data_IF_463601462623
#
_entry.id   IF_463601462623
#
_cell.length_a   1.000
_cell.length_b   1.000
_cell.length_c   1.000
_cell.angle_alpha   90.00
_cell.angle_beta   90.00
_cell.angle_gamma   90.00
#
_symmetry.space_group_name_H-M   'P 1'
#
loop_
_entity.id
_entity.type
_entity.pdbx_description
1 polymer ?
#
# COMPACT_ATOMS: atom_id res chain seq x y z
N UNK A 1 58.13 5.35 -41.66
CA UNK A 1 56.82 5.32 -41.62
C UNK A 1 55.90 5.79 -40.49
N UNK A 2 55.77 6.50 -39.94
CA UNK A 2 54.87 7.61 -38.84
C UNK A 2 54.04 6.20 -37.88
N UNK A 3 54.21 6.48 -36.96
CA UNK A 3 53.69 7.23 -35.93
C UNK A 3 52.69 7.35 -35.64
N UNK A 4 51.70 7.30 -34.35
CA UNK A 4 50.63 7.55 -33.42
C UNK A 4 49.61 8.85 -33.47
N UNK A 5 48.22 7.79 -32.75
CA UNK A 5 47.26 9.09 -32.25
C UNK A 5 46.39 8.77 -32.58
N UNK A 6 44.93 9.53 -32.13
CA UNK A 6 43.70 10.04 -32.23
C UNK A 6 42.35 9.45 -33.20
N UNK A 7 42.07 8.98 -32.44
CA UNK A 7 40.43 9.21 -31.93
C UNK A 7 38.99 8.23 -32.46
N UNK A 8 38.97 8.06 -30.95
CA UNK A 8 38.17 6.84 -30.54
C UNK A 8 37.05 7.77 -29.25
N UNK A 9 36.46 8.70 -29.80
CA UNK A 9 35.86 9.75 -28.56
C UNK A 9 34.46 10.29 -28.97
N UNK A 10 34.05 10.41 -29.94
CA UNK A 10 32.66 11.22 -31.00
C UNK A 10 31.93 10.50 -30.85
N UNK A 11 31.28 9.56 -30.63
CA UNK A 11 30.50 9.00 -30.83
C UNK A 11 29.39 8.88 -29.43
N UNK A 12 29.22 9.30 -28.53
CA UNK A 12 28.53 9.00 -27.03
C UNK A 12 27.45 10.72 -26.79
N UNK A 13 27.98 11.46 -27.60
CA UNK A 13 27.60 12.69 -26.93
C UNK A 13 26.68 13.54 -28.11
N UNK A 14 25.75 12.33 -28.41
CA UNK A 14 24.84 13.01 -29.35
C UNK A 14 23.61 12.45 -29.03
N UNK A 15 23.32 12.20 -27.89
CA UNK A 15 21.67 12.25 -27.37
C UNK A 15 20.99 13.43 -26.72
N UNK A 16 21.48 14.54 -26.65
CA UNK A 16 20.94 15.49 -25.78
C UNK A 16 21.05 16.65 -27.29
N UNK A 17 20.37 16.61 -28.26
CA UNK A 17 19.24 17.63 -28.79
C UNK A 17 18.30 17.50 -29.48
N UNK A 18 17.19 17.62 -28.63
CA UNK A 18 16.03 17.30 -29.21
C UNK A 18 15.27 18.80 -29.38
N UNK A 19 14.75 19.37 -30.43
CA UNK A 19 14.50 20.71 -30.67
C UNK A 19 12.61 20.04 -30.60
N UNK A 20 12.06 19.37 -30.29
CA UNK A 20 10.46 18.84 -30.26
C UNK A 20 10.06 19.44 -28.84
N UNK A 21 10.91 19.83 -27.87
CA UNK A 21 10.44 20.35 -26.33
C UNK A 21 10.09 22.01 -26.57
N UNK A 22 11.07 22.47 -27.80
CA UNK A 22 10.79 24.11 -27.50
C UNK A 22 8.77 24.30 -28.56
N UNK A 23 9.14 23.36 -29.46
CA UNK A 23 7.95 23.68 -30.75
C UNK A 23 6.72 23.28 -29.53
N UNK A 24 6.56 22.14 -28.61
CA UNK A 24 5.13 22.09 -27.51
C UNK A 24 4.89 23.30 -27.17
N UNK A 25 5.48 23.86 -26.45
CA UNK A 25 5.28 24.76 -25.11
C UNK A 25 4.81 26.53 -25.80
N UNK A 26 5.29 26.45 -26.93
CA UNK A 26 4.59 27.53 -27.73
C UNK A 26 3.18 27.89 -28.65
N UNK A 27 2.36 26.51 -28.95
CA UNK A 27 1.40 26.29 -29.94
C UNK A 27 0.25 26.05 -29.08
N UNK A 28 0.27 24.99 -28.37
CA UNK A 28 -0.87 24.88 -27.53
C UNK A 28 -1.21 26.19 -26.51
N UNK A 29 -0.81 27.04 -25.45
CA UNK A 29 -0.37 28.08 -24.79
C UNK A 29 -1.46 28.99 -25.83
N UNK A 30 -1.80 29.11 -26.88
CA UNK A 30 -2.41 30.39 -27.52
C UNK A 30 -3.98 30.00 -27.83
N UNK A 31 -4.31 28.87 -27.50
CA UNK A 31 -5.76 28.10 -28.10
C UNK A 31 -6.60 28.26 -26.76
N UNK A 32 -6.20 28.33 -25.37
CA UNK A 32 -6.78 28.31 -24.08
C UNK A 32 -7.10 29.74 -23.83
N UNK A 33 -6.85 30.53 -24.22
CA UNK A 33 -7.31 31.95 -23.96
C UNK A 33 -8.36 32.72 -24.54
N UNK A 34 -8.83 32.38 -25.81
CA UNK A 34 -9.52 33.24 -26.58
C UNK A 34 -11.18 32.41 -26.37
N UNK A 35 -11.29 31.41 -25.69
CA UNK A 35 -12.34 30.86 -25.61
C UNK A 35 -13.47 31.41 -24.80
N UNK A 36 -13.51 32.04 -23.52
CA UNK A 36 -14.20 32.15 -22.62
C UNK A 36 -14.07 33.97 -21.86
N UNK A 37 -14.55 34.87 -22.81
CA UNK A 37 -15.34 36.13 -22.21
C UNK A 37 -16.69 35.95 -22.54
N UNK A 38 -17.19 36.17 -21.00
CA UNK A 38 -18.55 36.57 -20.84
C UNK A 38 -18.44 37.65 -19.52
N UNK A 39 -18.90 38.57 -19.90
CA UNK A 39 -19.24 39.70 -18.77
C UNK A 39 -20.59 39.48 -18.62
N UNK A 40 -20.62 39.67 -17.15
CA UNK A 40 -21.56 39.91 -16.32
C UNK A 40 -21.26 41.21 -15.25
N UNK A 41 -21.91 41.96 -15.22
CA UNK A 41 -22.18 42.97 -14.00
C UNK A 41 -23.03 43.11 -12.99
N UNK A 42 -23.14 42.86 -11.57
CA UNK A 42 -23.79 43.59 -11.11
C UNK A 42 -22.71 43.77 -9.08
N UNK A 43 -22.70 44.71 -8.81
CA UNK A 43 -22.52 44.72 -7.35
C UNK A 43 -23.66 44.10 -6.24
N UNK A 44 -23.08 43.73 -4.93
CA UNK A 44 -22.98 44.41 -3.48
C UNK A 44 -22.97 42.97 -2.98
N UNK A 45 -21.77 43.55 -2.47
CA UNK A 45 -21.29 43.77 -0.67
C UNK A 45 -21.49 42.55 -0.08
N UNK A 46 -20.76 41.56 0.64
CA UNK A 46 -20.65 40.82 1.26
C UNK A 46 -18.79 40.57 1.83
N UNK A 47 -18.32 40.65 2.67
CA UNK A 47 -16.63 40.18 3.32
C UNK A 47 -16.12 39.15 2.44
N UNK A 48 -15.33 39.33 1.49
CA UNK A 48 -14.76 38.15 0.75
C UNK A 48 -13.73 37.78 1.54
N UNK A 49 -14.00 36.56 2.01
CA UNK A 49 -12.67 35.66 1.89
C UNK A 49 -12.41 35.59 0.46
N UNK A 50 -11.10 35.17 -0.10
CA UNK A 50 -10.60 35.51 -1.18
C UNK A 50 -10.82 33.93 -1.49
N UNK A 51 -12.13 33.19 -2.14
CA UNK A 51 -12.38 32.11 -2.94
C UNK A 51 -11.33 31.80 -3.84
N UNK A 52 -10.50 31.37 -3.60
CA UNK A 52 -9.72 31.05 -5.01
C UNK A 52 -10.67 30.00 -5.59
N UNK A 53 -11.05 30.30 -6.45
CA UNK A 53 -12.27 30.04 -7.44
C UNK A 53 -11.55 29.55 -8.69
N UNK A 54 -9.77 28.79 -8.37
CA UNK A 54 -9.45 28.59 -9.65
C UNK A 54 -9.59 26.79 -9.88
N UNK A 55 -9.21 26.19 -10.96
CA UNK A 55 -9.12 25.00 -11.04
C UNK A 55 -8.04 24.50 -9.78
N UNK A 56 -8.69 23.40 -9.11
CA UNK A 56 -8.10 22.02 -7.66
C UNK A 56 -6.55 22.37 -8.70
N UNK A 57 -5.65 22.71 -7.51
CA UNK A 57 -4.29 22.76 -7.90
C UNK A 57 -3.09 21.11 -8.17
N UNK A 58 -2.82 20.90 -8.91
CA UNK A 58 -2.56 19.80 -9.65
C UNK A 58 -2.12 18.66 -8.26
N UNK A 59 -1.29 19.69 -7.44
CA UNK A 59 -1.14 18.46 -6.28
C UNK A 59 -2.21 18.20 -5.35
N UNK A 60 -3.60 19.25 -5.11
CA UNK A 60 -4.88 18.93 -4.89
C UNK A 60 -5.62 17.40 -5.20
N UNK A 61 -5.36 17.61 -6.44
CA UNK A 61 -5.65 16.21 -7.59
C UNK A 61 -5.27 15.37 -6.87
N UNK A 62 -3.63 15.59 -6.61
CA UNK A 62 -2.90 14.06 -6.88
C UNK A 62 -3.54 13.52 -5.01
N UNK A 63 -3.54 14.49 -4.01
CA UNK A 63 -3.92 13.89 -3.00
C UNK A 63 -5.46 13.56 -2.95
N UNK A 64 -6.08 14.10 -3.58
CA UNK A 64 -7.51 13.15 -4.10
C UNK A 64 -7.23 11.78 -4.55
N UNK A 65 -6.34 11.83 -5.42
CA UNK A 65 -5.99 10.34 -6.37
C UNK A 65 -5.55 9.83 -5.31
N UNK A 66 -4.55 10.08 -4.56
CA UNK A 66 -3.65 9.07 -3.15
C UNK A 66 -5.24 8.50 -2.04
N UNK A 67 -5.93 9.32 -1.51
CA UNK A 67 -7.18 9.37 -0.70
C UNK A 67 -7.85 8.31 -1.05
N UNK A 68 -8.69 7.90 -2.54
CA UNK A 68 -9.66 7.45 -3.84
C UNK A 68 -8.57 6.27 -3.88
N UNK A 69 -7.54 6.26 -4.30
CA UNK A 69 -7.02 4.92 -4.45
C UNK A 69 -6.41 4.24 -3.20
N UNK A 70 -6.76 4.28 -2.38
CA UNK A 70 -6.65 3.40 -0.95
C UNK A 70 -7.13 1.97 -1.44
N UNK A 71 -5.90 0.75 -0.81
CA UNK A 71 -6.39 -0.25 -1.38
C UNK A 71 -7.14 -0.68 0.22
N UNK A 72 -8.26 -0.80 0.20
CA UNK A 72 -9.48 -1.32 1.16
C UNK A 72 -9.96 -2.83 1.35
N UNK A 73 -8.98 -3.15 2.42
CA UNK A 73 -9.43 -4.38 2.74
C UNK A 73 -11.16 -5.06 2.18
N UNK A 74 -12.60 -4.22 2.62
CA UNK A 74 -13.44 -4.77 2.65
C UNK A 74 -14.19 -4.88 0.87
N UNK A 75 -13.39 -3.96 -0.21
CA UNK A 75 -13.53 -4.01 -1.31
C UNK A 75 -13.30 -4.79 -2.17
N UNK A 76 -11.50 -5.21 -1.30
CA UNK A 76 -11.35 -6.48 -1.86
C UNK A 76 -11.52 -7.54 -1.31
N UNK A 77 -12.12 -7.93 -0.19
CA UNK A 77 -12.60 -9.44 0.45
C UNK A 77 -14.44 -9.29 -0.74
N UNK A 78 -14.78 -7.84 -0.99
CA UNK A 78 -16.17 -8.43 -2.13
C UNK A 78 -15.70 -9.00 -3.32
N UNK A 79 -14.48 -8.33 -3.80
CA UNK A 79 -14.09 -8.61 -5.18
C UNK A 79 -13.63 -10.26 -5.64
N UNK A 80 -13.37 -10.61 -4.08
CA UNK A 80 -12.81 -12.34 -4.71
C UNK A 80 -13.57 -12.58 -3.81
N UNK A 81 -14.55 -12.60 -2.89
CA UNK A 81 -16.07 -13.46 -2.78
C UNK A 81 -16.59 -13.54 -3.79
N UNK A 82 -16.60 -12.40 -5.16
CA UNK A 82 -17.59 -12.71 -6.30
C UNK A 82 -16.74 -13.64 -6.58
N UNK A 83 -15.74 -13.61 -7.11
CA UNK A 83 -14.87 -14.96 -8.03
C UNK A 83 -15.10 -16.19 -7.17
N UNK A 84 -15.26 -16.55 -5.78
CA UNK A 84 -14.96 -17.36 -5.39
C UNK A 84 -16.04 -18.00 -5.20
N UNK A 85 -17.26 -17.29 -4.71
CA UNK A 85 -18.47 -17.57 -5.03
C UNK A 85 -19.68 -17.29 -5.45
N UNK A 86 -20.11 -17.54 -6.55
CA UNK A 86 -21.11 -17.11 -7.41
C UNK A 86 -22.09 -16.82 -7.16
N UNK A 87 -22.79 -15.72 -6.85
CA UNK A 87 -24.34 -15.80 -6.16
C UNK A 87 -25.39 -16.44 -7.16
N UNK A 88 -25.67 -17.78 -7.04
CA UNK A 88 -27.16 -17.97 -7.42
C UNK A 88 -27.97 -17.06 -7.33
N UNK A 89 -27.94 -16.44 -8.35
CA UNK A 89 -29.26 -14.93 -8.65
C UNK A 89 -29.12 -14.51 -9.92
N UNK A 90 -29.79 -15.15 -10.56
CA UNK A 90 -30.92 -13.98 -12.41
C UNK A 90 -29.87 -13.29 -12.93
N UNK A 91 -29.64 -14.44 -13.71
CA UNK A 91 -30.04 -14.07 -15.59
C UNK A 91 -29.23 -15.30 -16.61
N UNK A 92 -29.32 -16.37 -16.08
CA UNK A 92 -29.10 -17.48 -17.57
C UNK A 92 -30.11 -18.69 -17.44
N UNK A 93 -31.13 -18.00 -16.88
CA UNK A 93 -32.27 -19.40 -16.95
C UNK A 93 -33.51 -18.10 -18.32
N UNK A 94 -32.74 -18.11 -19.27
CA UNK A 94 -33.51 -17.80 -20.36
C UNK A 94 -32.91 -17.29 -21.80
N UNK A 95 -32.23 -18.36 -22.72
CA UNK A 95 -32.34 -18.32 -23.75
C UNK A 95 -31.60 -19.51 -24.32
N UNK A 96 -32.60 -20.21 -24.78
CA UNK A 96 -32.13 -21.16 -26.18
C UNK A 96 -32.36 -22.91 -25.89
N UNK A 97 -33.18 -23.04 -25.19
CA UNK A 97 -33.28 -25.02 -25.78
C UNK A 97 -34.06 -24.44 -26.86
N UNK A 98 -32.79 -24.53 -27.99
CA UNK A 98 -32.84 -25.50 -29.57
C UNK A 98 -31.81 -26.01 -29.90
N UNK A 99 -31.83 -27.69 -29.75
CA UNK A 99 -30.91 -28.23 -30.64
C UNK A 99 -29.27 -28.27 -31.45
N UNK A 100 -28.65 -28.57 -30.86
CA UNK A 100 -28.22 -29.59 -31.58
C UNK A 100 -26.68 -30.36 -31.06
N UNK A 101 -26.58 -32.06 -31.04
CA UNK A 101 -25.41 -32.23 -30.41
C UNK A 101 -24.24 -31.95 -30.98
N UNK A 102 -22.98 -32.18 -30.14
CA UNK A 102 -21.72 -32.35 -30.34
C UNK A 102 -20.90 -31.30 -29.38
N UNK A 103 -20.33 -31.64 -28.05
CA UNK A 103 -18.67 -31.40 -27.96
C UNK A 103 -18.50 -32.72 -27.17
N UNK A 104 -18.09 -33.50 -28.15
CA UNK A 104 -17.46 -34.86 -28.01
C UNK A 104 -16.18 -34.51 -26.93
N UNK A 105 -15.38 -35.14 -25.79
CA UNK A 105 -14.01 -35.43 -25.46
C UNK A 105 -12.89 -34.65 -26.57
N UNK A 106 -12.50 -33.78 -25.79
CA UNK A 106 -10.86 -33.10 -26.44
C UNK A 106 -10.62 -33.36 -25.05
N UNK A 107 -9.78 -34.84 -24.95
CA UNK A 107 -8.26 -34.77 -24.23
C UNK A 107 -7.81 -33.94 -23.88
N UNK A 108 -7.48 -32.90 -22.83
CA UNK A 108 -6.27 -31.87 -22.81
C UNK A 108 -5.23 -32.55 -21.87
N UNK A 109 -4.08 -33.30 -22.54
CA UNK A 109 -3.31 -33.47 -22.13
C UNK A 109 -2.14 -32.10 -21.36
N UNK A 110 -1.54 -32.21 -20.05
CA UNK A 110 -1.15 -30.76 -19.74
C UNK A 110 0.27 -30.45 -19.86
N UNK A 111 0.36 -29.12 -20.43
CA UNK A 111 1.47 -28.14 -20.57
C UNK A 111 1.40 -27.20 -19.02
N UNK A 112 1.74 -27.59 -18.09
CA UNK A 112 1.92 -26.76 -16.92
C UNK A 112 2.81 -25.70 -17.17
N UNK A 113 2.80 -24.46 -16.84
CA UNK A 113 3.77 -23.42 -16.41
C UNK A 113 3.72 -22.85 -15.07
N UNK A 114 2.36 -22.77 -14.69
CA UNK A 114 2.12 -21.34 -13.51
C UNK A 114 1.13 -22.63 -12.55
N UNK A 115 0.83 -23.62 -12.85
CA UNK A 115 0.24 -24.48 -11.92
C UNK A 115 1.21 -25.25 -11.02
N UNK A 116 1.44 -25.33 -9.43
CA UNK A 116 2.04 -25.86 -8.58
C UNK A 116 1.83 -26.97 -8.41
N UNK A 117 2.78 -28.29 -8.48
CA UNK A 117 2.78 -29.18 -9.15
C UNK A 117 2.01 -30.21 -8.14
N UNK A 118 0.82 -29.90 -7.26
CA UNK A 118 0.64 -30.87 -6.15
C UNK A 118 -1.18 -30.39 -6.39
N UNK A 119 -1.26 -31.82 -5.92
CA UNK A 119 -3.00 -32.25 -6.06
C UNK A 119 -3.80 -31.22 -5.48
N UNK A 120 -4.74 -30.39 -6.02
CA UNK A 120 -5.73 -29.27 -4.92
C UNK A 120 -5.27 -28.34 -4.49
N UNK A 121 -3.56 -27.80 -4.87
CA UNK A 121 -3.62 -26.44 -5.30
C UNK A 121 -4.39 -24.89 -5.99
N UNK A 122 -5.36 -25.46 -6.63
CA UNK A 122 -5.31 -24.75 -7.55
C UNK A 122 -6.42 -23.69 -7.42
N UNK A 123 -7.13 -23.61 -6.25
CA UNK A 123 -7.77 -22.36 -4.97
C UNK A 123 -7.13 -21.57 -4.90
N UNK A 124 -5.73 -21.87 -4.69
CA UNK A 124 -5.01 -21.13 -4.16
C UNK A 124 -4.46 -20.04 -5.16
N UNK A 125 -4.15 -20.76 -6.34
CA UNK A 125 -3.55 -20.39 -7.54
C UNK A 125 -4.55 -19.39 -8.08
N UNK A 126 -6.13 -19.58 -8.14
CA UNK A 126 -7.13 -18.79 -8.88
C UNK A 126 -7.40 -17.21 -7.41
N UNK A 127 -6.73 -17.32 -5.97
CA UNK A 127 -6.53 -16.47 -5.06
C UNK A 127 -5.16 -15.75 -5.59
N UNK A 128 -4.49 -16.25 -6.04
CA UNK A 128 -3.16 -15.24 -6.04
C UNK A 128 -3.13 -14.51 -7.34
N UNK A 129 -3.39 -14.99 -8.60
CA UNK A 129 -3.88 -14.75 -9.57
C UNK A 129 -4.89 -13.27 -9.82
N UNK A 130 -5.96 -13.42 -8.97
CA UNK A 130 -7.03 -12.58 -9.02
C UNK A 130 -6.83 -11.39 -7.97
N UNK A 131 -5.88 -11.90 -6.96
CA UNK A 131 -4.82 -10.48 -6.40
C UNK A 131 -4.21 -9.90 -6.72
N UNK A 132 -2.97 -10.84 -7.52
CA UNK A 132 -1.85 -10.17 -8.32
C UNK A 132 -2.90 -8.80 -9.27
N UNK A 133 -3.99 -9.33 -10.00
CA UNK A 133 -5.29 -8.61 -11.09
C UNK A 133 -5.58 -7.47 -10.46
N UNK A 134 -6.27 -7.23 -8.88
CA UNK A 134 -6.85 -6.55 -8.56
C UNK A 134 -6.07 -5.42 -7.72
N UNK A 135 -4.88 -6.08 -7.23
CA UNK A 135 -3.38 -4.85 -6.86
C UNK A 135 -2.95 -3.84 -8.38
N UNK A 136 -3.08 -4.50 -9.37
CA UNK A 136 -2.32 -4.04 -11.03
C UNK A 136 -3.29 -3.22 -11.06
N UNK A 137 -4.80 -3.41 -11.41
CA UNK A 137 -5.69 -2.76 -11.58
C UNK A 137 -5.99 -1.35 -10.79
N UNK A 138 -5.97 -1.38 -9.43
CA UNK A 138 -6.20 -0.49 -8.73
C UNK A 138 -4.33 0.71 -8.36
N UNK A 139 -3.20 0.08 -9.03
CA UNK A 139 -2.18 0.71 -9.37
C UNK A 139 -1.76 1.48 -10.47
N UNK A 140 -2.24 0.53 -11.65
CA UNK A 140 -1.92 0.92 -12.70
C UNK A 140 -3.38 2.17 -13.17
N UNK A 141 -3.25 3.14 -13.60
CA UNK A 141 -4.35 4.01 -13.42
C UNK A 141 -4.93 3.95 -15.60
N UNK A 142 -5.93 2.80 -15.55
CA UNK A 142 -6.70 2.99 -16.29
C UNK A 142 -5.84 2.86 -18.32
N UNK A 143 -4.43 2.42 -18.09
CA UNK A 143 -3.71 2.50 -19.68
C UNK A 143 -4.16 0.84 -19.77
N UNK A 144 -4.65 0.82 -20.50
CA UNK A 144 -5.34 -0.73 -21.33
C UNK A 144 -5.79 -1.62 -20.63
N UNK A 145 -7.16 -1.64 -19.80
CA UNK A 145 -7.55 -2.76 -19.05
C UNK A 145 -7.66 -3.61 -20.65
N UNK A 146 -7.94 -3.20 -21.72
CA UNK A 146 -8.28 -4.14 -22.57
C UNK A 146 -6.74 -4.91 -23.32
N UNK A 147 -5.61 -4.10 -23.28
CA UNK A 147 -5.00 -4.13 -24.13
C UNK A 147 -3.83 -5.45 -22.29
N UNK A 148 -3.71 -5.47 -21.57
CA UNK A 148 -3.44 -6.14 -20.66
C UNK A 148 -4.17 -7.53 -19.80
N UNK A 149 -5.65 -7.16 -20.06
CA UNK A 149 -6.31 -8.50 -20.03
C UNK A 149 -6.10 -9.35 -21.26
N UNK A 150 -5.89 -9.25 -22.38
CA UNK A 150 -5.81 -10.04 -23.52
C UNK A 150 -4.22 -10.39 -23.55
N UNK A 151 -3.58 -9.55 -23.23
CA UNK A 151 -1.89 -10.01 -23.37
C UNK A 151 -1.22 -11.36 -21.75
N UNK A 152 -2.31 -11.10 -21.63
CA UNK A 152 -2.15 -12.00 -20.11
C UNK A 152 -2.14 -13.45 -20.82
N UNK A 153 -1.46 -14.02 -20.64
CA UNK A 153 -0.96 -15.59 -21.13
C UNK A 153 -0.93 -16.35 -20.10
N UNK A 154 -2.12 -15.99 -18.96
CA UNK A 154 -2.66 -16.95 -17.47
C UNK A 154 -3.35 -18.11 -18.29
N UNK A 155 -1.97 -19.10 -18.37
CA UNK A 155 -2.39 -20.85 -18.13
C UNK A 155 -4.10 -20.55 -18.44
N UNK A 156 -4.74 -21.00 -19.78
CA UNK A 156 -6.17 -21.77 -19.97
C UNK A 156 -6.65 -22.37 -18.56
N UNK A 157 -7.47 -21.80 -17.44
CA UNK A 157 -8.02 -22.03 -16.16
C UNK A 157 -9.50 -21.67 -16.03
N UNK A 158 -10.32 -22.05 -16.36
CA UNK A 158 -11.51 -22.18 -16.22
C UNK A 158 -12.06 -21.18 -15.69
N UNK A 159 -11.27 -20.17 -14.82
CA UNK A 159 -11.96 -18.99 -13.88
C UNK A 159 -11.26 -17.70 -14.30
N UNK A 160 -10.89 -17.87 -15.31
CA UNK A 160 -10.23 -16.24 -15.81
C UNK A 160 -11.01 -15.80 -16.72
N UNK A 161 -12.30 -16.09 -17.50
CA UNK A 161 -13.43 -15.66 -17.62
C UNK A 161 -14.15 -14.92 -16.88
N UNK A 162 -14.10 -15.49 -15.78
CA UNK A 162 -14.81 -14.77 -14.69
C UNK A 162 -13.89 -13.68 -13.71
N UNK A 163 -12.78 -14.14 -13.83
CA UNK A 163 -12.10 -12.48 -13.38
C UNK A 163 -12.31 -11.38 -14.27
N UNK A 164 -11.70 -11.77 -15.58
CA UNK A 164 -12.50 -10.76 -16.47
C UNK A 164 -13.80 -10.01 -16.14
N UNK A 165 -14.72 -10.81 -16.41
CA UNK A 165 -15.85 -10.14 -15.93
C UNK A 165 -16.31 -9.23 -14.46
N UNK A 166 -15.71 -10.22 -13.76
CA UNK A 166 -15.57 -9.50 -12.00
C UNK A 166 -14.92 -7.99 -11.85
N UNK A 167 -13.86 -7.73 -12.88
CA UNK A 167 -12.92 -7.05 -13.17
C UNK A 167 -13.41 -5.47 -13.57
N UNK A 168 -14.16 -5.73 -15.01
CA UNK A 168 -15.18 -4.77 -15.81
C UNK A 168 -16.21 -4.46 -14.34
N UNK A 169 -16.70 -5.17 -14.02
CA UNK A 169 -17.58 -4.76 -13.45
C UNK A 169 -17.20 -3.59 -12.10
N UNK A 170 -15.97 -4.30 -11.48
CA UNK A 170 -15.52 -3.31 -10.45
C UNK A 170 -14.76 -2.26 -10.94
N UNK A 171 -14.20 -1.79 -12.42
CA UNK A 171 -13.48 -1.05 -12.83
C UNK A 171 -14.32 -0.19 -13.13
N UNK A 172 -15.71 -0.52 -13.42
CA UNK A 172 -16.76 0.99 -14.00
C UNK A 172 -17.27 1.74 -12.39
N UNK A 173 -16.82 1.23 -11.61
CA UNK A 173 -17.32 1.33 -10.17
C UNK A 173 -16.09 2.31 -9.44
N UNK A 174 -15.18 2.22 -9.68
CA UNK A 174 -13.53 3.29 -9.95
C UNK A 174 -13.44 4.54 -10.48
N UNK A 175 -14.13 4.60 -11.67
CA UNK A 175 -14.05 5.60 -12.58
C UNK A 175 -14.97 5.97 -13.08
N UNK A 176 -15.45 7.17 -12.21
CA UNK A 176 -16.96 8.16 -12.32
C UNK A 176 -16.01 9.17 -12.80
N UNK A 177 -16.17 9.19 -14.82
CA UNK A 177 -15.84 10.77 -15.83
C UNK A 177 -14.10 11.16 -15.70
N UNK A 178 -14.05 11.56 -14.30
CA UNK A 178 -12.74 12.29 -14.39
C UNK A 178 -11.01 11.20 -13.99
N UNK A 179 -11.51 10.43 -14.43
CA UNK A 179 -9.78 9.72 -14.45
C UNK A 179 -9.31 10.24 -15.73
N UNK A 180 -8.81 11.39 -15.85
CA UNK A 180 -7.82 11.64 -16.95
C UNK A 180 -6.70 10.59 -17.44
N UNK A 181 -5.89 10.61 -18.90
CA UNK A 181 -5.01 9.66 -18.84
C UNK A 181 -4.08 10.26 -18.26
N UNK A 182 -3.60 9.62 -17.08
CA UNK A 182 -2.39 10.21 -16.22
C UNK A 182 -1.42 8.83 -16.48
N UNK A 183 -0.19 8.73 -16.81
CA UNK A 183 0.79 7.58 -16.18
C UNK A 183 0.69 7.54 -15.10
N UNK A 184 -0.37 7.25 -14.11
CA UNK A 184 0.24 7.11 -12.45
C UNK A 184 1.10 5.99 -11.97
N UNK A 185 2.36 6.43 -11.53
CA UNK A 185 2.87 5.53 -10.71
C UNK A 185 2.50 4.27 -10.10
N UNK A 186 2.91 3.42 -9.76
CA UNK A 186 2.31 2.40 -8.53
C UNK A 186 2.05 2.83 -6.91
N UNK A 187 0.83 3.45 -6.60
CA UNK A 187 0.70 3.68 -5.46
C UNK A 187 0.70 2.75 -4.46
N UNK A 188 1.66 2.10 -3.71
CA UNK A 188 2.07 1.65 -3.04
C UNK A 188 3.65 1.56 -2.18
N UNK A 189 3.35 1.69 -1.19
CA UNK A 189 4.55 2.13 -0.29
C UNK A 189 5.08 1.02 0.72
N UNK A 190 6.12 0.80 1.17
CA UNK A 190 7.03 -0.45 1.66
C UNK A 190 6.48 -0.43 3.36
N UNK A 191 6.38 1.14 3.57
CA UNK A 191 5.86 1.48 4.99
C UNK A 191 4.69 0.90 5.79
N UNK A 192 3.93 0.41 4.53
CA UNK A 192 2.59 -0.31 4.74
C UNK A 192 3.07 -1.52 5.30
N UNK A 193 3.91 -2.30 4.41
CA UNK A 193 3.51 -3.64 4.94
C UNK A 193 4.60 -3.77 6.11
N UNK A 194 5.37 -2.65 6.79
CA UNK A 194 6.65 -2.99 7.91
C UNK A 194 5.56 -2.40 8.98
N UNK A 195 4.43 -2.26 9.04
CA UNK A 195 3.67 -2.09 10.23
C UNK A 195 2.40 -3.04 10.32
N UNK A 196 2.37 -3.71 8.68
CA UNK A 196 1.38 -4.73 9.50
C UNK A 196 2.10 -5.79 9.58
N UNK A 197 3.72 -5.90 9.50
CA UNK A 197 5.14 -6.89 10.04
C UNK A 197 4.65 -6.82 11.47
N UNK A 198 4.60 -5.84 12.26
CA UNK A 198 4.99 -5.32 13.42
C UNK A 198 4.04 -5.80 14.23
N UNK A 199 2.94 -5.90 13.36
CA UNK A 199 1.42 -5.73 13.68
C UNK A 199 1.06 -7.76 14.33
N UNK A 200 2.27 -8.42 14.05
CA UNK A 200 2.21 -9.46 14.04
C UNK A 200 1.35 -10.25 13.06
N UNK A 201 0.64 -9.77 11.79
CA UNK A 201 -0.14 -10.48 10.57
C UNK A 201 0.31 -11.76 10.54
N UNK A 202 1.35 -11.59 9.54
CA UNK A 202 2.79 -12.70 8.94
C UNK A 202 2.88 -13.85 9.90
N UNK A 203 3.50 -13.68 11.24
CA UNK A 203 3.70 -14.18 12.18
C UNK A 203 2.62 -15.04 12.99
N UNK A 204 1.07 -14.30 12.65
CA UNK A 204 -0.26 -15.10 12.90
C UNK A 204 -0.38 -16.28 11.83
N UNK A 205 -0.39 -15.76 10.36
CA UNK A 205 -0.59 -17.01 9.47
C UNK A 205 1.03 -18.06 9.66
N UNK A 206 1.88 -18.00 9.81
CA UNK A 206 2.83 -18.81 10.30
C UNK A 206 2.97 -19.29 11.31
N UNK A 207 1.92 -19.10 12.67
CA UNK A 207 1.64 -19.72 13.48
C UNK A 207 0.68 -20.51 13.47
N UNK A 208 -0.39 -20.46 12.73
CA UNK A 208 -1.61 -21.47 12.15
C UNK A 208 -0.89 -22.03 10.86
N UNK A 209 0.07 -22.03 9.87
CA UNK A 209 0.66 -22.72 8.97
C UNK A 209 1.59 -23.96 9.37
N UNK A 210 2.08 -23.55 10.73
CA UNK A 210 3.15 -24.64 11.84
C UNK A 210 1.70 -25.80 12.40
N UNK A 211 0.66 -25.02 12.90
CA UNK A 211 -0.54 -25.48 13.52
C UNK A 211 -0.84 -26.89 12.38
N UNK A 212 -1.15 -26.37 11.65
CA UNK A 212 -1.84 -26.79 10.35
C UNK A 212 -0.99 -27.99 9.69
N UNK A 213 0.34 -27.91 9.98
CA UNK A 213 1.22 -28.85 9.43
C UNK A 213 1.91 -29.81 10.71
N UNK A 214 1.23 -29.29 11.61
CA UNK A 214 1.73 -29.81 12.80
C UNK A 214 3.09 -30.31 13.36
N UNK A 215 3.50 -29.18 12.88
CA UNK A 215 4.89 -28.65 13.27
C UNK A 215 5.14 -28.16 14.56
N UNK A 216 5.76 -28.54 15.45
CA UNK A 216 5.93 -27.62 16.78
C UNK A 216 6.81 -26.36 16.92
N UNK A 217 6.39 -25.68 16.98
CA UNK A 217 6.82 -24.27 17.29
C UNK A 217 8.08 -24.18 18.22
N UNK A 218 9.02 -23.52 18.36
CA UNK A 218 9.50 -22.77 19.66
C UNK A 218 9.07 -22.34 20.38
N UNK A 219 8.90 -22.40 21.50
CA UNK A 219 7.83 -21.16 22.34
C UNK A 219 6.70 -22.01 23.21
N UNK A 220 5.67 -21.19 23.49
CA UNK A 220 4.53 -20.98 24.04
C UNK A 220 3.84 -21.69 23.38
N UNK A 221 3.25 -23.31 23.14
CA UNK A 221 2.55 -23.72 21.99
C UNK A 221 0.97 -23.71 22.40
N UNK A 222 0.69 -22.68 22.52
CA UNK A 222 -0.92 -21.83 22.70
C UNK A 222 -2.00 -23.10 21.80
N UNK A 223 -1.73 -22.98 20.58
CA UNK A 223 -2.15 -23.53 19.81
C UNK A 223 -2.17 -25.61 19.62
N UNK A 224 -1.85 -25.71 20.44
CA UNK A 224 -1.83 -27.30 20.56
C UNK A 224 -2.93 -27.87 20.79
N UNK A 225 -4.26 -26.77 22.10
CA UNK A 225 -4.92 -27.56 21.86
C UNK A 225 -6.33 -27.24 20.99
N UNK A 226 -6.10 -26.53 20.34
CA UNK A 226 -7.23 -26.17 19.57
C UNK A 226 -7.11 -27.14 18.66
N UNK A 227 -8.61 -27.45 18.15
CA UNK A 227 -9.11 -28.43 16.86
C UNK A 227 -8.93 -27.86 15.67
N UNK A 228 -8.39 -28.60 14.87
CA UNK A 228 -8.13 -28.10 13.42
C UNK A 228 -9.28 -28.21 12.51
N UNK A 229 -10.44 -29.43 13.19
CA UNK A 229 -11.90 -28.97 12.62
C UNK A 229 -12.03 -27.97 11.38
N UNK A 230 -11.77 -26.79 11.99
CA UNK A 230 -12.83 -25.86 11.62
C UNK A 230 -12.18 -25.07 10.30
N UNK A 231 -10.64 -25.72 10.26
CA UNK A 231 -10.03 -25.20 9.17
C UNK A 231 -10.04 -25.68 7.45
N UNK A 232 -11.14 -27.01 7.92
CA UNK A 232 -10.90 -28.34 6.89
C UNK A 232 -11.25 -27.91 5.95
N UNK A 233 -12.56 -26.80 5.57
CA UNK A 233 -12.94 -26.09 4.42
C UNK A 233 -12.53 -25.13 3.65
N UNK A 234 -11.05 -24.62 4.24
CA UNK A 234 -10.01 -24.22 4.02
C UNK A 234 -8.30 -24.68 3.41
N UNK A 235 -8.76 -25.90 3.60
CA UNK A 235 -7.62 -27.00 3.13
C UNK A 235 -6.68 -26.44 2.10
N UNK A 236 -7.66 -26.71 0.78
CA UNK A 236 -7.05 -26.28 -0.61
C UNK A 236 -6.58 -24.97 -0.27
N UNK A 237 -6.74 -24.18 0.56
CA UNK A 237 -6.17 -22.85 -0.11
C UNK A 237 -4.65 -22.28 1.32
N UNK A 238 -5.02 -23.26 2.48
CA UNK A 238 -3.72 -23.41 3.16
C UNK A 238 -2.72 -24.04 2.54
N UNK A 239 -3.04 -25.05 2.20
CA UNK A 239 -2.06 -26.02 1.34
C UNK A 239 -1.24 -25.45 0.74
N UNK A 240 -2.02 -24.61 -0.45
CA UNK A 240 -1.42 -24.04 -1.07
C UNK A 240 -0.60 -22.84 -1.00
N UNK A 241 -0.62 -21.97 -0.23
CA UNK A 241 -0.24 -21.19 0.73
C UNK A 241 1.18 -21.50 1.27
N UNK A 242 1.12 -22.43 2.29
CA UNK A 242 2.23 -23.22 2.73
C UNK A 242 3.07 -23.84 1.47
N UNK A 243 2.43 -24.70 0.19
CA UNK A 243 3.27 -25.06 -0.86
C UNK A 243 4.25 -24.10 -1.65
N UNK A 244 3.72 -22.98 -1.79
CA UNK A 244 3.96 -21.70 -2.62
C UNK A 244 4.90 -20.71 -1.67
N UNK A 245 5.48 -21.29 -0.37
CA UNK A 245 5.92 -20.39 0.68
C UNK A 245 7.59 -20.28 -0.37
N UNK A 246 8.33 -21.34 -1.59
CA UNK A 246 9.20 -21.02 -2.17
C UNK A 246 9.42 -19.77 -3.26
N UNK A 247 8.25 -19.83 -3.33
CA UNK A 247 8.05 -18.25 -4.52
C UNK A 247 7.18 -17.07 -3.49
N UNK A 248 7.37 -17.34 -2.09
CA UNK A 248 6.79 -15.95 -1.57
C UNK A 248 7.93 -15.03 -0.94
N UNK A 249 7.65 -13.80 -0.69
CA UNK A 249 8.87 -13.28 -0.11
C UNK A 249 9.66 -13.59 0.97
N UNK A 250 10.75 -13.35 1.18
CA UNK A 250 11.13 -13.77 3.02
C UNK A 250 11.30 -12.95 3.26
N UNK A 251 11.10 -12.88 4.65
CA UNK A 251 11.23 -12.48 5.54
C UNK A 251 12.52 -11.38 5.46
N UNK A 252 13.80 -12.06 5.59
CA UNK A 252 14.90 -11.27 5.27
C UNK A 252 15.07 -10.52 4.05
N UNK A 253 14.41 -11.01 3.01
CA UNK A 253 14.31 -10.29 1.72
C UNK A 253 13.90 -8.85 2.15
N UNK A 254 12.13 -8.93 3.17
CA UNK A 254 11.76 -7.44 3.48
C UNK A 254 12.63 -6.58 4.14
N UNK A 255 13.72 -7.29 4.89
CA UNK A 255 13.86 -6.95 5.83
C UNK A 255 15.22 -5.81 5.78
N UNK A 256 15.40 -6.51 3.99
CA UNK A 256 16.89 -5.44 3.70
C UNK A 256 16.57 -4.09 2.91
N UNK A 257 14.99 -4.40 2.74
CA UNK A 257 14.37 -3.46 1.78
C UNK A 257 13.98 -2.59 2.54
N UNK A 258 13.00 -2.49 3.76
CA UNK A 258 12.77 -2.18 4.96
C UNK A 258 14.53 -1.02 5.29
N UNK A 259 15.02 -1.40 5.55
CA UNK A 259 16.39 -0.63 5.95
C UNK A 259 16.95 0.05 4.63
N UNK A 260 17.12 -0.34 3.37
CA UNK A 260 17.27 0.17 1.95
C UNK A 260 16.42 1.35 2.03
N UNK A 261 14.72 1.51 2.28
CA UNK A 261 14.48 2.47 1.60
C UNK A 261 14.12 3.45 2.92
N UNK A 262 14.03 3.08 4.10
CA UNK A 262 13.50 3.70 5.23
C UNK A 262 14.52 3.80 6.65
N UNK A 263 15.77 2.61 6.15
CA UNK A 263 16.80 2.81 7.39
C UNK A 263 16.26 1.93 8.81
N UNK A 264 14.63 1.10 8.52
CA UNK A 264 13.95 0.79 9.69
C UNK A 264 14.65 -1.07 9.52
N UNK A 265 14.38 -1.30 10.77
CA UNK A 265 14.26 -2.93 10.79
C UNK A 265 13.90 -3.50 11.74
N UNK A 266 13.60 -4.74 11.81
CA UNK A 266 12.15 -5.61 11.94
C UNK A 266 13.38 -6.65 13.10
N UNK A 267 13.15 -6.78 13.97
CA UNK A 267 13.27 -7.14 15.37
C UNK A 267 12.89 -8.81 15.33
N UNK A 268 13.52 -9.89 14.81
CA UNK A 268 12.92 -11.50 15.58
C UNK A 268 13.49 -12.39 15.13
N UNK A 269 13.31 -13.55 15.52
CA UNK A 269 13.77 -15.21 15.35
C UNK A 269 14.60 -14.99 14.47
N UNK A 270 13.53 -14.58 13.04
CA UNK A 270 13.79 -15.18 11.72
C UNK A 270 15.11 -13.95 11.60
N UNK A 271 15.56 -12.80 11.89
CA UNK A 271 15.91 -12.09 11.41
C UNK A 271 17.36 -12.03 11.87
N UNK A 272 18.39 -12.73 11.64
CA UNK A 272 19.85 -12.64 12.23
C UNK A 272 20.30 -11.33 11.79
N UNK A 273 21.17 -10.85 12.62
CA UNK A 273 22.19 -9.85 12.45
C UNK A 273 22.19 -9.11 10.73
N UNK A 274 21.53 -8.46 10.06
CA UNK A 274 21.14 -7.64 8.68
C UNK A 274 22.83 -6.71 8.64
N UNK A 275 23.31 -7.27 7.51
CA UNK A 275 24.15 -6.48 7.28
C UNK A 275 24.38 -5.93 5.78
N UNK A 276 23.42 -4.77 5.40
CA UNK A 276 22.99 -4.50 4.03
C UNK A 276 24.26 -3.73 3.54
N UNK A 277 24.23 -3.45 2.03
CA UNK A 277 25.48 -2.91 1.58
C UNK A 277 25.49 -1.23 1.60
N UNK A 278 23.54 -0.44 1.67
CA UNK A 278 23.13 0.60 1.79
C UNK A 278 22.11 0.86 3.23
N UNK A 279 22.37 1.50 3.83
CA UNK A 279 21.13 1.82 5.10
C UNK A 279 20.89 3.30 5.21
N UNK A 280 19.68 3.57 5.13
CA UNK A 280 18.95 4.74 5.25
C UNK A 280 18.75 5.77 6.67
N UNK A 281 19.86 5.90 7.12
CA UNK A 281 20.36 6.74 8.33
C UNK A 281 19.63 7.91 8.37
N UNK A 282 18.77 8.20 9.17
CA UNK A 282 17.86 9.56 9.67
C UNK A 282 16.74 9.65 8.66
N UNK A 283 16.16 8.85 7.95
CA UNK A 283 14.24 9.18 7.32
C UNK A 283 13.25 9.07 8.70
N UNK A 284 13.63 8.44 9.62
CA UNK A 284 12.85 8.48 10.27
C UNK A 284 12.83 9.69 11.31
N UNK A 285 13.82 9.94 11.52
CA UNK A 285 14.25 11.14 12.27
C UNK A 285 13.54 12.66 11.95
N UNK A 286 13.91 12.86 10.44
CA UNK A 286 13.16 13.63 9.56
C UNK A 286 11.72 13.85 9.72
N UNK A 287 11.09 12.45 9.48
CA UNK A 287 9.35 12.00 9.50
C UNK A 287 8.91 12.26 10.63
N UNK A 288 9.85 11.81 11.70
CA UNK A 288 9.17 12.06 13.42
C UNK A 288 8.94 14.22 13.64
N UNK A 289 10.54 14.49 12.90
CA UNK A 289 10.60 15.85 12.87
C UNK A 289 9.39 16.68 12.22
N UNK A 290 9.51 16.03 11.21
CA UNK A 290 8.27 16.60 10.35
C UNK A 290 6.26 16.33 10.60
N UNK A 291 6.17 15.65 11.82
CA UNK A 291 5.23 15.36 12.06
C UNK A 291 5.15 16.03 13.51
N UNK A 292 6.40 16.61 14.26
CA UNK A 292 6.39 17.53 15.77
C UNK A 292 6.23 18.71 14.46
N UNK A 293 6.97 19.26 14.10
CA UNK A 293 6.69 20.37 13.14
C UNK A 293 4.68 20.76 13.06
N UNK A 294 4.46 19.49 11.89
CA UNK A 294 3.00 19.60 11.89
C UNK A 294 2.20 19.90 12.70
N UNK A 295 2.29 19.23 14.29
CA UNK A 295 1.90 19.14 15.42
C UNK A 295 2.11 20.42 16.22
N UNK A 296 2.93 21.25 15.86
CA UNK A 296 3.09 22.59 16.33
C UNK A 296 2.07 23.57 15.39
N UNK A 297 2.23 23.26 13.90
CA UNK A 297 1.52 24.41 12.95
C UNK A 297 -0.15 24.15 13.47
N UNK A 298 0.03 22.64 14.08
CA UNK A 298 -2.19 22.76 14.13
C UNK A 298 -2.25 23.67 15.29
N UNK A 299 -1.35 23.66 16.40
CA UNK A 299 -1.55 24.84 17.80
C UNK A 299 -2.04 25.89 17.49
N UNK A 300 -0.85 26.68 16.92
CA UNK A 300 -0.46 27.54 15.99
C UNK A 300 -1.79 28.38 15.22
N UNK A 301 -2.15 27.47 14.37
CA UNK A 301 -3.83 27.85 13.78
C UNK A 301 -4.79 27.34 14.20
N UNK A 302 -4.93 26.70 15.40
CA UNK A 302 -6.09 26.67 16.58
C UNK A 302 -6.13 27.79 17.03
N UNK A 303 -5.06 28.40 17.21
CA UNK A 303 -5.06 29.63 18.26
C UNK A 303 -5.79 31.04 16.88
N UNK A 304 -6.13 31.89 17.38
CA UNK A 304 -7.50 32.79 16.27
C UNK A 304 -6.34 34.15 16.36
N UNK A 305 -5.29 34.32 17.40
CA UNK A 305 -4.63 35.29 17.67
C UNK A 305 -3.60 35.34 16.55
N UNK A 306 -3.30 34.31 15.87
CA UNK A 306 -2.06 34.15 15.22
C UNK A 306 -2.37 33.44 14.31
N UNK A 307 -1.23 34.10 13.10
CA UNK A 307 -1.20 33.85 11.91
C UNK A 307 -0.13 32.37 11.26
N UNK A 308 -0.39 31.19 11.28
CA UNK A 308 0.39 30.14 11.17
C UNK A 308 1.65 29.66 10.41
N UNK A 309 2.33 29.90 10.81
CA UNK A 309 3.78 30.03 9.99
C UNK A 309 3.96 28.39 9.33
N UNK A 310 4.01 28.76 7.83
CA UNK A 310 3.81 27.11 7.15
C UNK A 310 5.51 26.81 6.87
N UNK A 311 6.39 27.77 7.04
CA UNK A 311 7.67 27.66 6.40
C UNK A 311 8.42 26.56 7.31
N UNK A 312 8.22 26.38 8.48
CA UNK A 312 8.97 25.53 9.29
C UNK A 312 8.60 23.63 8.67
N UNK A 313 7.65 23.65 8.22
CA UNK A 313 7.16 22.24 7.92
C UNK A 313 7.40 21.67 6.17
N UNK A 314 7.45 23.21 5.91
CA UNK A 314 8.07 23.28 4.21
C UNK A 314 9.84 23.00 4.27
N UNK A 315 10.26 23.18 4.94
CA UNK A 315 11.75 22.97 5.40
C UNK A 315 11.78 21.39 5.34
N UNK A 316 10.88 21.01 6.86
CA UNK A 316 10.72 19.56 6.88
C UNK A 316 9.99 18.60 5.91
N UNK A 317 9.40 18.93 4.89
CA UNK A 317 9.09 18.07 3.90
C UNK A 317 10.12 18.07 2.74
N UNK A 318 10.79 19.13 2.55
CA UNK A 318 12.06 19.19 1.80
C UNK A 318 12.85 17.86 1.77
N UNK A 319 13.41 17.73 3.47
CA UNK A 319 14.15 16.90 3.75
C UNK A 319 13.91 15.81 3.75
N UNK A 320 12.56 15.66 4.38
CA UNK A 320 12.05 14.34 4.03
C UNK A 320 12.18 13.71 2.67
N UNK A 321 11.44 14.53 1.18
CA UNK A 321 11.29 14.56 0.01
C UNK A 321 13.04 13.72 -0.36
N UNK A 322 13.64 14.95 -0.28
CA UNK A 322 15.31 14.33 -0.29
C UNK A 322 15.47 12.80 0.31
N UNK A 323 15.67 12.84 1.15
CA UNK A 323 15.72 11.24 1.68
C UNK A 323 14.98 10.41 0.72
N UNK A 324 14.13 10.32 0.37
CA UNK A 324 13.16 9.62 -0.20
C UNK A 324 13.31 9.26 -1.18
N UNK A 325 13.71 10.51 -2.26
CA UNK A 325 14.25 10.13 -3.52
C UNK A 325 15.75 9.51 -3.66
N UNK A 326 16.51 9.68 -2.81
CA UNK A 326 17.75 8.86 -2.69
C UNK A 326 17.72 7.42 -2.20
N UNK A 327 15.87 7.19 -1.83
CA UNK A 327 15.72 5.68 -1.37
C UNK A 327 15.24 5.22 -2.88
N UNK A 328 14.50 5.54 -3.91
CA UNK A 328 13.82 5.67 -5.07
C UNK A 328 14.72 4.61 -6.11
N UNK A 329 15.58 3.46 -5.80
CA UNK A 329 16.50 2.87 -6.27
C UNK A 329 16.59 1.73 -5.90
N UNK A 330 16.88 0.74 -6.98
CA UNK A 330 17.04 -0.85 -7.25
C UNK A 330 15.46 -1.31 -7.35
N UNK A 331 14.30 -1.21 -6.51
CA UNK A 331 13.47 -2.54 -6.13
C UNK A 331 11.99 -1.12 -5.92
N UNK A 332 12.07 -0.26 -6.20
CA UNK A 332 10.86 0.65 -5.79
C UNK A 332 9.68 0.44 -6.59
N UNK A 333 8.43 0.74 -6.23
CA UNK A 333 7.14 -0.17 -6.89
C UNK A 333 7.28 -1.42 -6.91
N UNK A 334 7.90 -2.55 -7.17
CA UNK A 334 8.36 -3.68 -7.36
C UNK A 334 7.81 -4.26 -6.08
N UNK A 335 8.77 -4.21 -5.26
CA UNK A 335 8.03 -5.33 -4.09
C UNK A 335 7.61 -4.95 -3.13
N UNK A 336 7.19 -3.50 -2.86
CA UNK A 336 6.11 -3.18 -2.05
C UNK A 336 4.59 -3.93 -2.85
N UNK A 337 4.34 -4.11 -3.79
CA UNK A 337 3.46 -4.30 -4.50
C UNK A 337 3.07 -6.31 -4.52
N UNK A 338 4.26 -7.23 -4.12
CA UNK A 338 4.29 -8.07 -4.26
C UNK A 338 4.69 -8.36 -2.75
N UNK A 339 4.68 -7.82 -1.75
CA UNK A 339 4.57 -7.84 -0.45
C UNK A 339 3.40 -7.11 0.25
N UNK A 340 2.70 -6.55 -1.04
CA UNK A 340 1.66 -6.25 -0.21
C UNK A 340 0.11 -7.18 -1.14
N UNK A 341 0.26 -7.86 -2.26
CA UNK A 341 -0.16 -8.63 -2.16
C UNK A 341 -0.63 -10.00 -1.59
N UNK A 342 1.14 -10.37 -0.97
CA UNK A 342 0.64 -11.70 0.38
C UNK A 342 0.47 -11.34 1.77
N UNK A 343 0.42 -10.01 1.62
CA UNK A 343 -0.61 -9.76 3.25
C UNK A 343 -2.18 -9.53 2.94
N UNK A 344 -2.29 -9.41 1.33
CA UNK A 344 -3.64 -8.77 1.07
C UNK A 344 -4.12 -10.58 1.35
N UNK A 345 -3.34 -11.52 0.63
CA UNK A 345 -3.82 -12.65 1.32
C UNK A 345 -3.88 -13.08 2.30
N UNK A 346 -3.22 -13.03 3.09
CA UNK A 346 -3.14 -13.50 4.37
C UNK A 346 -4.32 -13.09 5.30
N UNK A 347 -4.67 -11.37 4.90
CA UNK A 347 -5.85 -10.91 5.64
C UNK A 347 -6.99 -11.31 5.13
N UNK A 348 -7.09 -11.91 3.86
CA UNK A 348 -8.07 -12.84 3.42
C UNK A 348 -8.27 -13.63 3.97
N UNK A 349 -7.52 -14.68 4.28
CA UNK A 349 -7.09 -16.25 4.65
C UNK A 349 -7.55 -16.36 6.29
N UNK A 350 -7.36 -15.08 7.08
CA UNK A 350 -8.11 -14.60 8.31
C UNK A 350 -9.24 -14.19 8.49
N UNK A 351 -9.62 -13.42 7.64
CA UNK A 351 -11.25 -13.06 7.07
C UNK A 351 -12.41 -14.04 7.51
N UNK A 352 -12.17 -15.32 7.10
CA UNK A 352 -12.84 -16.43 6.72
C UNK A 352 -13.68 -16.24 8.48
N UNK A 353 -15.11 -16.77 7.92
CA UNK A 353 -15.78 -17.20 8.77
C UNK A 353 -15.27 -19.21 9.69
N UNK A 354 -13.97 -19.88 8.78
CA UNK A 354 -13.59 -21.21 9.22
C UNK A 354 -12.80 -20.37 10.51
N UNK A 355 -11.81 -19.50 10.16
CA UNK A 355 -10.97 -18.92 11.27
C UNK A 355 -11.19 -17.85 12.42
N UNK A 356 -12.46 -17.68 11.99
CA UNK A 356 -13.19 -17.32 13.21
C UNK A 356 -13.87 -18.34 14.40
N UNK A 357 -13.92 -19.34 13.64
CA UNK A 357 -14.60 -20.19 14.55
C UNK A 357 -13.44 -21.15 15.65
N UNK A 358 -11.63 -20.75 14.16
CA UNK A 358 -11.02 -21.49 14.74
C UNK A 358 -9.99 -20.47 15.99
N UNK A 359 -9.99 -19.59 15.65
CA UNK A 359 -9.21 -18.52 17.23
C UNK A 359 -10.56 -17.83 17.77
N UNK A 360 -11.77 -17.90 17.56
CA UNK A 360 -12.22 -16.89 18.24
C UNK A 360 -12.47 -15.94 17.62
N UNK A 361 -12.98 -14.96 18.56
CA UNK A 361 -12.76 -12.62 19.01
C UNK A 361 -13.49 -12.26 19.85
N UNK A 362 -12.82 -11.24 20.31
CA UNK A 362 -13.54 -10.11 21.08
C UNK A 362 -15.34 -9.92 20.49
N UNK A 363 -16.27 -10.24 20.29
CA UNK A 363 -17.25 -9.66 19.48
C UNK A 363 -17.50 -8.20 19.78
N UNK A 364 -17.23 -7.83 21.12
CA UNK A 364 -17.54 -6.46 21.40
C UNK A 364 -16.55 -5.51 21.47
N UNK A 365 -15.38 -6.02 20.50
CA UNK A 365 -14.35 -4.95 20.16
C UNK A 365 -14.72 -4.31 18.83
N UNK A 366 -14.95 -3.28 18.27
CA UNK A 366 -15.02 -2.63 16.57
C UNK A 366 -13.80 -2.82 16.21
N UNK A 367 -13.67 -3.63 15.51
CA UNK A 367 -12.88 -3.73 14.09
C UNK A 367 -13.10 -3.31 12.75
N UNK A 368 -12.60 -2.45 12.19
CA UNK A 368 -12.55 -1.75 10.72
C UNK A 368 -13.10 -3.28 10.08
N UNK A 369 -12.17 -4.07 10.26
CA UNK A 369 -11.74 -4.94 8.61
C UNK A 369 -11.74 -6.72 9.52
N UNK A 370 -12.53 -7.62 8.67
CA UNK A 370 -12.59 -8.79 9.45
C UNK A 370 -11.52 -9.85 10.38
N UNK A 371 -10.38 -9.44 9.28
CA UNK A 371 -8.91 -10.35 9.85
C UNK A 371 -8.61 -9.74 11.29
N UNK A 372 -9.17 -8.91 11.43
CA UNK A 372 -8.32 -7.91 12.94
C UNK A 372 -8.76 -8.76 13.96
N UNK A 373 -9.93 -9.19 14.31
CA UNK A 373 -10.27 -9.59 15.54
C UNK A 373 -9.14 -11.46 15.86
N UNK A 374 -9.01 -11.59 14.82
CA UNK A 374 -8.03 -13.00 14.60
C UNK A 374 -6.88 -12.66 14.91
N UNK A 375 -6.00 -11.86 14.44
CA UNK A 375 -4.47 -11.00 14.83
C UNK A 375 -4.63 -10.82 16.50
N UNK A 376 -5.51 -10.10 16.95
CA UNK A 376 -6.01 -9.46 18.32
C UNK A 376 -5.80 -10.91 19.13
N UNK A 377 -6.83 -12.08 18.85
CA UNK A 377 -7.23 -13.14 19.32
C UNK A 377 -5.40 -13.74 19.42
N UNK A 378 -4.83 -14.07 18.48
CA UNK A 378 -3.55 -14.69 18.83
C UNK A 378 -2.64 -14.09 19.19
N UNK A 379 -2.56 -12.63 19.20
CA UNK A 379 -1.43 -11.84 20.26
C UNK A 379 -1.59 -11.92 21.49
N UNK A 380 -2.66 -12.48 22.11
CA UNK A 380 -3.45 -12.80 23.28
C UNK A 380 -3.01 -14.50 23.78
N UNK A 381 -3.16 -15.08 23.26
CA UNK A 381 -3.14 -16.79 23.08
C UNK A 381 -1.58 -16.57 23.56
N UNK A 382 -0.95 -16.21 22.35
CA UNK A 382 0.80 -16.23 22.18
C UNK A 382 1.25 -15.78 23.64
N UNK A 383 1.03 -14.68 23.98
CA UNK A 383 1.44 -13.39 24.78
C UNK A 383 2.51 -12.59 24.51
N UNK A 384 2.06 -11.97 23.01
CA UNK A 384 2.54 -10.99 22.19
C UNK A 384 2.66 -10.14 22.32
N UNK A 385 2.52 -8.82 21.67
CA UNK A 385 2.21 -7.64 22.01
C UNK A 385 0.83 -7.43 22.62
N UNK A 386 0.35 -6.75 23.50
CA UNK A 386 -1.12 -6.58 23.91
C UNK A 386 -1.59 -5.52 23.30
N UNK A 387 -1.07 -4.34 22.65
CA UNK A 387 -1.38 -3.28 21.19
C UNK A 387 -2.52 -3.89 20.52
N UNK A 388 -3.85 -3.21 20.52
CA UNK A 388 -4.58 -3.72 19.49
C UNK A 388 -3.79 -3.40 17.75
N UNK A 389 -4.15 -4.89 17.11
CA UNK A 389 -3.68 -4.74 15.63
C UNK A 389 -4.42 -3.68 14.82
N UNK A 390 -5.37 -2.73 14.99
CA UNK A 390 -6.15 -1.22 15.15
C UNK A 390 -5.07 -0.35 14.74
N UNK A 391 -4.39 -0.65 15.54
CA UNK A 391 -3.57 0.91 15.28
C UNK A 391 -2.33 0.76 14.50
N UNK A 392 -1.39 -0.33 14.40
CA UNK A 392 -0.99 -0.65 13.32
C UNK A 392 -1.31 -0.71 12.36
N UNK A 393 -2.63 -1.03 11.74
CA UNK A 393 -3.17 -0.60 10.52
C UNK A 393 -3.45 0.49 10.42
N UNK A 394 -4.07 1.69 11.40
CA UNK A 394 -4.05 3.06 11.33
C UNK A 394 -2.49 3.57 10.58
N UNK A 395 -1.67 3.52 11.73
CA UNK A 395 -0.19 3.57 10.89
C UNK A 395 -0.47 3.36 9.78
N UNK A 396 0.01 2.02 9.22
CA UNK A 396 0.04 1.65 7.62
C UNK A 396 -0.56 2.72 7.07
N UNK A 397 -2.09 2.47 6.83
CA UNK A 397 -2.70 3.59 5.96
C UNK A 397 -2.34 4.74 6.19
N UNK A 398 -2.32 5.62 7.44
CA UNK A 398 -1.60 6.80 7.03
C UNK A 398 -0.48 7.51 7.09
N UNK A 399 0.73 6.68 6.98
CA UNK A 399 1.76 5.96 7.00
C UNK A 399 2.44 6.10 5.16
N UNK A 400 1.60 5.28 4.70
CA UNK A 400 1.36 5.12 3.44
C UNK A 400 0.85 6.71 2.22
N UNK A 401 0.05 7.20 3.60
CA UNK A 401 -0.60 8.30 2.40
C UNK A 401 0.61 9.53 2.60
N UNK A 402 0.60 9.71 3.90
CA UNK A 402 1.69 10.97 3.92
C UNK A 402 2.62 10.88 3.29
N UNK A 403 3.80 8.95 2.99
CA UNK A 403 4.64 9.16 2.27
C UNK A 403 4.59 9.35 1.06
N UNK A 404 3.79 8.86 0.68
CA UNK A 404 2.88 9.14 -1.24
C UNK A 404 2.99 10.39 -1.68
N UNK A 405 2.11 11.09 -0.79
CA UNK A 405 2.16 12.93 -0.97
C UNK A 405 3.42 13.30 -1.02
N UNK A 406 4.57 12.75 0.00
CA UNK A 406 5.82 13.38 0.13
C UNK A 406 6.36 13.14 -1.23
N UNK A 407 6.28 11.94 -1.43
CA UNK A 407 7.51 11.38 -2.48
C UNK A 407 6.97 11.67 -3.85
N UNK A 408 5.86 11.94 -4.30
CA UNK A 408 4.91 12.48 -5.53
C UNK A 408 4.88 14.11 -5.45
N UNK A 409 5.26 14.37 -4.47
CA UNK A 409 4.99 15.74 -4.81
C UNK A 409 6.30 16.39 -4.67
N UNK A 410 6.08 17.83 -5.66
CA UNK A 410 7.74 18.47 -6.00
C UNK A 410 7.96 19.39 -4.69
N UNK A 411 8.50 19.15 -4.23
CA UNK A 411 8.29 19.83 -3.06
C UNK A 411 10.10 20.75 -2.76
N UNK A 412 11.10 20.41 -4.04
CA UNK A 412 12.28 20.63 -3.98
C UNK A 412 12.16 22.12 -4.79
N UNK A 413 11.00 22.16 -5.95
CA UNK A 413 11.14 23.37 -6.62
C UNK A 413 10.19 24.33 -5.57
N UNK A 414 9.05 23.72 -5.21
CA UNK A 414 8.35 24.97 -4.24
C UNK A 414 8.69 26.15 -2.94
N UNK A 415 9.02 27.11 -3.23
CA UNK A 415 9.57 27.78 -2.32
C UNK A 415 8.32 28.35 -1.28
N UNK A 416 6.93 28.32 -1.78
CA UNK A 416 6.46 29.23 -0.98
C UNK A 416 5.54 28.78 0.50
N UNK A 417 5.42 29.38 1.33
CA UNK A 417 4.84 28.83 2.69
C UNK A 417 3.60 28.15 2.84
N UNK A 418 2.97 28.60 1.71
CA UNK A 418 1.19 28.78 1.76
C UNK A 418 1.46 26.88 1.07
N UNK A 419 1.54 26.32 0.19
CA UNK A 419 1.67 25.24 -0.05
C UNK A 419 1.68 24.39 0.87
N UNK A 420 2.43 24.16 1.84
CA UNK A 420 3.51 23.43 2.83
C UNK A 420 1.64 23.61 4.11
N UNK A 421 1.43 24.89 4.02
CA UNK A 421 0.33 25.03 5.18
C UNK A 421 -0.90 24.18 4.53
N UNK A 422 -1.26 24.76 3.31
CA UNK A 422 -2.50 23.49 2.22
C UNK A 422 -2.14 22.09 2.60
N UNK A 423 -1.09 21.41 2.47
CA UNK A 423 -0.58 20.70 3.00
C UNK A 423 -1.27 19.57 4.39
N UNK A 424 -0.47 20.51 4.92
CA UNK A 424 -0.38 20.48 6.63
C UNK A 424 -1.74 20.52 6.71
N UNK A 425 -3.04 21.14 6.10
CA UNK A 425 -4.24 21.11 6.63
C UNK A 425 -4.92 19.77 6.17
N UNK A 426 -5.04 19.75 4.11
CA UNK A 426 -5.75 18.80 4.09
C UNK A 426 -5.25 17.34 4.92
N UNK A 427 -4.25 16.91 5.28
CA UNK A 427 -3.53 15.53 5.59
C UNK A 427 -3.83 16.01 7.17
N UNK A 428 -4.10 16.75 7.88
CA UNK A 428 -4.33 17.15 9.33
C UNK A 428 -5.16 16.08 10.01
N UNK A 429 -6.01 15.19 9.58
CA UNK A 429 -6.69 13.68 10.39
C UNK A 429 -5.67 12.88 10.38
N UNK A 430 -4.91 12.46 9.39
CA UNK A 430 -3.79 11.65 8.81
C UNK A 430 -2.82 11.56 9.97
N UNK A 431 -2.41 13.31 10.32
CA UNK A 431 -0.93 13.32 10.26
C UNK A 431 -1.46 13.30 11.85
N UNK A 432 -2.17 13.74 13.19
CA UNK A 432 -2.66 13.67 14.38
C UNK A 432 -2.92 12.32 14.78
N UNK A 433 -3.94 11.31 13.58
CA UNK A 433 -4.13 9.95 14.06
C UNK A 433 -2.93 9.49 14.04
N UNK A 434 -2.01 9.43 13.14
CA UNK A 434 -0.40 8.86 13.08
C UNK A 434 0.54 9.08 14.28
N UNK A 435 0.37 10.59 14.63
CA UNK A 435 0.96 10.75 15.74
C UNK A 435 0.41 10.03 17.40
N UNK A 436 -1.10 9.68 17.39
CA UNK A 436 -1.87 9.23 18.64
C UNK A 436 -1.36 7.84 19.00
N UNK A 437 -1.66 7.20 17.12
CA UNK A 437 -1.07 5.48 17.22
C UNK A 437 -0.24 5.25 17.50
N UNK A 438 0.68 5.96 17.35
CA UNK A 438 2.41 6.21 16.95
C UNK A 438 2.86 6.20 18.39
N UNK A 439 2.29 6.81 19.29
CA UNK A 439 2.56 7.53 20.72
C UNK A 439 1.81 5.48 21.47
N UNK A 440 0.51 4.81 21.26
CA UNK A 440 0.38 3.58 21.57
C UNK A 440 1.05 2.72 21.68
N UNK A 441 1.44 2.72 20.25
CA UNK A 441 2.54 1.46 20.03
C UNK A 441 3.92 1.56 20.38
N UNK A 442 4.74 2.57 19.99
CA UNK A 442 5.98 2.61 20.93
C UNK A 442 6.18 3.48 22.40
N UNK A 443 5.16 3.79 22.39
CA UNK A 443 5.09 4.76 23.71
C UNK A 443 5.86 6.61 23.95
N UNK A 444 6.45 6.78 22.26
CA UNK A 444 7.00 8.09 21.87
C UNK A 444 5.73 9.37 21.77
N UNK A 445 5.65 10.23 22.75
CA UNK A 445 5.09 11.50 22.14
C UNK A 445 5.32 11.91 20.84
N UNK A 446 5.55 12.09 19.61
CA UNK A 446 5.84 13.18 19.13
C UNK A 446 5.10 14.49 19.12
N UNK A 447 4.51 14.88 19.61
CA UNK A 447 3.50 16.23 19.75
C UNK A 447 4.15 16.88 20.62
N UNK A 448 4.71 16.38 21.23
CA UNK A 448 4.96 16.86 22.81
C UNK A 448 6.43 18.15 22.36
N UNK A 449 6.21 19.21 23.35
CA UNK A 449 7.38 19.99 23.42
C UNK A 449 8.32 19.55 24.04
N UNK A 450 8.77 18.63 23.15
CA UNK A 450 10.21 17.61 24.43
C UNK A 450 11.51 18.52 24.48
N UNK A 451 12.12 19.02 25.25
CA UNK A 451 13.49 19.37 25.50
C UNK A 451 14.28 18.51 24.70
N UNK A 452 15.60 18.92 24.20
CA UNK A 452 16.65 18.42 23.32
C UNK A 452 16.91 16.83 23.77
N UNK A 453 16.91 16.59 24.92
CA UNK A 453 17.06 15.17 24.93
C UNK A 453 15.73 13.54 25.00
N UNK A 454 14.47 14.56 24.98
CA UNK A 454 13.50 13.39 23.97
C UNK A 454 13.61 13.62 23.24
N UNK A 455 14.05 14.79 22.09
CA UNK A 455 14.40 14.65 20.85
C UNK A 455 14.84 13.42 20.38
N UNK A 456 15.79 12.97 20.96
CA UNK A 456 17.25 11.69 20.90
C UNK A 456 16.00 10.33 20.66
N UNK A 457 14.83 10.18 21.24
CA UNK A 457 13.93 9.12 21.03
C UNK A 457 13.73 8.92 19.45
N UNK A 458 13.18 10.30 18.99
CA UNK A 458 13.09 10.54 17.50
C UNK A 458 14.05 9.74 16.29
N UNK A 459 15.30 9.40 16.54
CA UNK A 459 16.50 9.13 15.92
C UNK A 459 16.15 7.13 15.88
N UNK A 460 15.62 6.55 17.29
CA UNK A 460 14.88 5.41 17.47
C UNK A 460 13.99 4.61 16.46
N UNK A 461 14.65 3.87 16.06
CA UNK A 461 13.89 2.73 14.97
C UNK A 461 13.03 2.06 15.91
N UNK A 462 11.89 2.71 15.13
CA UNK A 462 10.16 1.94 16.05
C UNK A 462 10.56 0.42 16.51
N UNK A 463 11.08 -0.70 15.67
CA UNK A 463 10.70 -1.81 16.28
C UNK A 463 11.73 -2.07 18.14
N UNK A 464 12.75 -1.11 18.07
CA UNK A 464 13.52 -0.44 19.21
C UNK A 464 12.86 -0.66 20.44
N UNK A 465 12.16 0.79 19.98
CA UNK A 465 11.17 1.80 20.85
C UNK A 465 10.09 0.33 21.67
N UNK A 466 9.04 -0.27 19.92
CA UNK A 466 8.19 -0.99 20.88
C UNK A 466 8.98 -2.49 21.72
N UNK A 467 9.80 -3.14 21.02
CA UNK A 467 10.87 -3.91 22.11
C UNK A 467 11.44 -3.39 23.75
N UNK A 468 11.77 -2.21 23.85
CA UNK A 468 11.73 -1.19 24.89
C UNK A 468 10.59 -1.25 25.67
N UNK A 469 9.28 -0.98 24.98
CA UNK A 469 8.16 -1.47 25.77
C UNK A 469 7.75 -2.40 26.44
N UNK A 470 8.11 -3.43 25.52
CA UNK A 470 7.48 -4.59 25.73
C UNK A 470 8.72 -5.32 26.80
N UNK A 471 9.74 -4.61 27.18
CA UNK A 471 10.62 -5.02 28.22
C UNK A 471 10.19 -4.46 29.58
N UNK A 472 9.43 -3.36 29.90
CA UNK A 472 8.87 -2.59 30.70
C UNK A 472 7.75 -3.05 31.55
N UNK A 473 7.21 -3.70 30.61
CA UNK A 473 6.03 -4.33 30.83
C UNK A 473 6.35 -5.61 31.97
#
# INVERSE_FOLDING_TARGET
MTTQKQNTQDNEAKWYQDEGLKKFIHEEGKKFVSENTLTISNRRTNLEYEDHGGALSKDETLWKVIRSRKIDFANYEKFITSIMCPTTSENVIKKESKSTDNCKEKVVKPILSNQIPFHNSQAYSVLKNATELYVKIISDAGNNLDYEINSISLSNSPYIDRIKESLKDFSLTLCNDECGRFEFPVLSELIWNYWHEEGYLVQTMNAISHRFQNIKTDGKNALNQMDIDPLRPLSNILWGYIQDTQHRLTIPRRAYEYENHYGINIIGKAISNLNPVNSRSGFMAAFNNLLNKCAHFYRERDNIQRIPDGFPVLNALKEVHMILAEGAHNQFGDLPTVSKIEMLIEQWILSRPEVREFLGGKVMIPYSQGWMPRVDSMKNLQGWDPVSINNFHDLAIFGEQLILSIRYGDWYVINQANFAAQWADEWRNEIQGYIHRYQVVTGVDLSANAPDYAKRDYHIKPAILIKRRLSQQ
#
